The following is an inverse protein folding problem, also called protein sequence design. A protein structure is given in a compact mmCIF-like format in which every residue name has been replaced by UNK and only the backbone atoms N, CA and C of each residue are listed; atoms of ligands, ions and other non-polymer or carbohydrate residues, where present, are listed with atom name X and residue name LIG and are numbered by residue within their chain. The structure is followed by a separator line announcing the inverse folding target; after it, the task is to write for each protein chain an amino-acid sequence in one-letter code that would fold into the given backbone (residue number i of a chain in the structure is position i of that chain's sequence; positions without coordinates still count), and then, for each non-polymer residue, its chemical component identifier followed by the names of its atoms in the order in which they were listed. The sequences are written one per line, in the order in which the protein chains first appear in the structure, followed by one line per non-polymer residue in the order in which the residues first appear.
data_IF_285415254734
#
_entry.id   IF_285415254734
#
_cell.length_a   1.000
_cell.length_b   1.000
_cell.length_c   1.000
_cell.angle_alpha   90.00
_cell.angle_beta   90.00
_cell.angle_gamma   90.00
#
_symmetry.space_group_name_H-M   'P 1'
#
loop_
_entity.id
_entity.type
_entity.pdbx_description
1 polymer ?
#
# COMPACT_ATOMS: atom_id res chain seq x y z
N UNK A 1 20.16 4.08 -1.07
CA UNK A 1 19.52 3.69 -2.46
C UNK A 1 19.07 5.42 -3.64
N UNK A 2 19.25 4.59 -4.70
CA UNK A 2 18.81 5.69 -5.75
C UNK A 2 17.63 6.13 -6.21
N UNK A 3 17.60 7.55 -6.63
CA UNK A 3 15.63 8.07 -6.46
C UNK A 3 14.98 7.33 -7.48
N UNK A 4 13.82 6.82 -7.14
CA UNK A 4 12.77 5.94 -7.57
C UNK A 4 11.96 6.67 -8.79
N UNK A 5 12.42 8.14 -8.51
CA UNK A 5 11.41 9.52 -9.04
C UNK A 5 11.92 9.46 -10.61
N UNK A 6 12.90 8.54 -11.44
CA UNK A 6 13.01 8.72 -12.91
C UNK A 6 13.56 7.53 -13.31
N UNK A 7 12.84 7.75 -14.90
CA UNK A 7 13.09 6.04 -15.59
C UNK A 7 14.96 5.56 -15.27
N UNK A 8 15.99 6.56 -15.33
CA UNK A 8 17.13 6.74 -14.73
C UNK A 8 17.25 5.56 -13.20
N UNK A 9 16.38 6.29 -12.43
CA UNK A 9 16.57 5.77 -11.12
C UNK A 9 16.21 4.52 -11.06
N UNK A 10 14.82 4.16 -11.62
CA UNK A 10 14.18 2.77 -11.94
C UNK A 10 15.22 1.87 -12.03
N UNK A 11 15.99 1.87 -13.37
CA UNK A 11 16.76 1.21 -14.80
C UNK A 11 18.03 1.30 -13.14
N UNK A 12 18.81 2.13 -12.52
CA UNK A 12 19.77 1.97 -11.81
C UNK A 12 19.49 1.03 -10.36
N UNK A 13 17.94 1.13 -9.57
CA UNK A 13 17.53 0.75 -8.43
C UNK A 13 17.28 -0.87 -9.03
N UNK A 14 16.68 -1.14 -9.95
CA UNK A 14 16.32 -2.17 -10.69
C UNK A 14 18.14 -3.58 -10.50
N UNK A 15 18.90 -2.89 -11.40
CA UNK A 15 20.37 -3.11 -11.36
C UNK A 15 20.98 -3.43 -10.38
N UNK A 16 20.72 -2.46 -9.51
CA UNK A 16 21.64 -2.55 -7.82
C UNK A 16 20.68 -4.02 -7.46
N UNK A 17 19.86 -4.11 -7.26
CA UNK A 17 18.59 -5.26 -6.81
C UNK A 17 19.22 -6.79 -7.35
N UNK A 18 19.84 -6.67 -8.66
CA UNK A 18 19.79 -7.37 -9.26
C UNK A 18 21.57 -7.75 -8.87
N UNK A 19 22.67 -7.14 -8.40
CA UNK A 19 23.51 -7.26 -7.84
C UNK A 19 25.05 -6.72 -8.91
N UNK A 20 24.36 -6.09 -9.84
CA UNK A 20 25.38 -5.67 -11.00
C UNK A 20 26.46 -4.61 -10.50
N UNK A 21 27.27 -4.69 -10.54
CA UNK A 21 28.46 -3.96 -9.72
C UNK A 21 28.49 -2.37 -10.93
N UNK A 22 27.28 -1.99 -12.19
CA UNK A 22 27.95 -1.00 -12.93
C UNK A 22 26.23 -0.70 -12.64
N UNK A 23 25.44 -0.64 -11.52
CA UNK A 23 24.19 -0.46 -11.47
C UNK A 23 24.02 1.25 -11.46
N UNK A 24 25.38 2.13 -11.50
CA UNK A 24 25.13 3.55 -11.29
C UNK A 24 25.74 4.41 -12.09
N UNK A 25 26.40 3.50 -13.53
CA UNK A 25 27.38 3.77 -14.14
C UNK A 25 26.40 3.87 -15.59
N UNK A 26 26.62 5.26 -16.57
CA UNK A 26 26.43 5.36 -17.57
C UNK A 26 24.93 6.20 -17.89
N UNK A 27 25.04 6.22 -19.00
CA UNK A 27 23.52 7.49 -19.34
C UNK A 27 22.23 6.90 -19.13
N UNK A 28 21.02 7.16 -19.51
CA UNK A 28 19.46 6.65 -19.42
C UNK A 28 19.45 5.40 -20.26
N UNK A 29 19.77 5.51 -22.09
CA UNK A 29 19.92 4.52 -22.88
C UNK A 29 21.05 3.52 -22.19
N UNK A 30 22.36 3.63 -21.65
CA UNK A 30 23.19 2.39 -21.53
C UNK A 30 22.44 2.17 -20.01
N UNK A 31 22.11 2.32 -19.23
CA UNK A 31 21.30 1.89 -17.97
C UNK A 31 19.95 1.03 -18.17
N UNK A 32 19.48 1.21 -19.44
CA UNK A 32 18.24 0.36 -19.87
C UNK A 32 18.86 -0.95 -20.55
N UNK A 33 19.75 -0.35 -21.34
CA UNK A 33 19.93 -1.39 -22.49
C UNK A 33 21.10 -2.67 -21.20
N UNK A 34 21.90 -2.64 -20.65
CA UNK A 34 22.81 -2.75 -19.45
C UNK A 34 21.27 -3.70 -18.72
N UNK A 35 20.50 -3.19 -18.23
CA UNK A 35 18.82 -3.97 -17.19
C UNK A 35 18.26 -4.67 -18.32
N UNK A 36 18.22 -4.62 -19.80
CA UNK A 36 17.52 -5.59 -20.41
C UNK A 36 19.10 -6.25 -21.03
N UNK A 37 19.63 -6.42 -21.08
CA UNK A 37 21.23 -7.51 -21.20
C UNK A 37 20.61 -8.29 -20.05
N UNK A 38 20.56 -7.87 -18.39
CA UNK A 38 20.95 -9.02 -17.15
C UNK A 38 20.03 -9.55 -16.85
N UNK A 39 18.31 -8.90 -17.36
CA UNK A 39 17.23 -9.52 -17.31
C UNK A 39 17.35 -10.60 -18.17
N UNK A 40 17.31 -10.76 -19.31
CA UNK A 40 17.75 -11.49 -20.67
C UNK A 40 18.96 -13.06 -19.53
N UNK A 41 19.87 -12.48 -19.57
CA UNK A 41 21.06 -13.41 -19.43
C UNK A 41 20.89 -14.31 -17.80
N UNK A 42 20.16 -13.15 -17.09
CA UNK A 42 19.50 -14.46 -15.45
C UNK A 42 17.89 -14.93 -16.12
N UNK A 43 17.57 -15.43 -17.07
CA UNK A 43 16.21 -16.01 -17.44
C UNK A 43 15.38 -15.69 -17.00
N UNK A 44 15.10 -14.10 -16.13
CA UNK A 44 14.18 -13.41 -15.81
C UNK A 44 12.66 -13.30 -16.45
N UNK A 45 11.69 -14.00 -15.76
CA UNK A 45 10.51 -13.98 -16.49
C UNK A 45 9.52 -12.99 -15.75
N UNK A 46 9.52 -12.56 -14.69
CA UNK A 46 8.30 -11.26 -13.98
C UNK A 46 9.58 -10.03 -13.60
N UNK A 47 8.92 -9.02 -14.16
CA UNK A 47 8.95 -8.13 -13.33
C UNK A 47 8.41 -6.77 -12.58
N UNK A 48 8.03 -6.59 -11.30
CA UNK A 48 7.19 -6.27 -10.38
C UNK A 48 7.66 -4.78 -10.19
N UNK A 49 7.49 -3.78 -10.99
CA UNK A 49 7.69 -2.32 -10.81
C UNK A 49 6.63 -1.88 -9.73
N UNK A 50 6.62 -1.64 -8.45
CA UNK A 50 6.15 -1.14 -7.40
C UNK A 50 6.44 0.28 -6.90
N UNK A 51 5.27 1.16 -6.49
CA UNK A 51 5.06 2.64 -6.28
C UNK A 51 5.34 3.31 -7.63
N UNK A 52 4.53 3.23 -9.06
CA UNK A 52 5.08 3.38 -9.73
C UNK A 52 4.57 5.11 -9.86
N UNK A 53 3.54 5.19 -9.21
CA UNK A 53 3.04 6.49 -9.36
C UNK A 53 3.75 7.95 -8.89
N UNK A 54 5.45 7.02 -8.15
CA UNK A 54 6.01 8.43 -8.14
C UNK A 54 6.79 9.07 -9.59
N UNK A 55 6.47 8.07 -10.50
CA UNK A 55 7.17 8.39 -11.95
C UNK A 55 5.90 9.40 -12.58
N UNK A 56 4.64 9.63 -11.81
CA UNK A 56 3.67 10.49 -12.54
C UNK A 56 3.74 11.65 -11.40
N UNK A 57 4.04 11.32 -9.72
CA UNK A 57 3.52 12.62 -8.67
C UNK A 57 5.24 13.70 -9.13
N UNK A 58 6.01 13.25 -9.83
CA UNK A 58 6.77 14.36 -9.83
C UNK A 58 7.41 14.84 -11.41
N UNK A 59 6.76 14.54 -12.34
CA UNK A 59 6.64 14.89 -13.52
C UNK A 59 6.19 15.61 -14.56
N UNK A 60 5.63 16.73 -15.26
CA UNK A 60 5.05 16.83 -16.25
C UNK A 60 4.67 16.03 -17.02
N UNK A 61 4.00 16.10 -18.39
CA UNK A 61 3.51 15.34 -19.41
C UNK A 61 4.71 14.55 -20.44
N UNK A 62 6.10 15.56 -20.32
CA UNK A 62 6.86 14.72 -21.08
C UNK A 62 7.55 13.64 -20.08
N UNK A 63 7.39 13.76 -19.05
CA UNK A 63 7.68 12.57 -17.60
C UNK A 63 6.94 11.53 -17.99
N UNK A 64 5.81 11.33 -18.28
CA UNK A 64 4.92 10.56 -18.24
C UNK A 64 5.47 9.71 -19.43
N UNK A 65 5.41 10.49 -20.52
CA UNK A 65 5.73 9.92 -22.30
C UNK A 65 7.07 8.80 -21.64
N UNK A 66 7.76 9.89 -21.50
CA UNK A 66 9.00 8.75 -21.14
C UNK A 66 9.30 7.62 -20.27
N UNK A 67 8.61 7.68 -19.42
CA UNK A 67 8.19 6.92 -18.53
C UNK A 67 7.35 5.29 -19.02
N UNK A 68 6.57 6.17 -19.59
CA UNK A 68 5.55 5.12 -20.73
C UNK A 68 6.35 4.27 -21.37
N UNK A 69 6.93 4.94 -22.60
CA UNK A 69 8.11 4.36 -23.39
C UNK A 69 9.31 3.70 -22.84
N UNK A 70 9.86 3.82 -22.03
CA UNK A 70 10.77 3.00 -21.04
C UNK A 70 9.76 1.91 -20.68
N UNK A 71 8.73 1.70 -20.12
CA UNK A 71 7.88 0.41 -19.51
C UNK A 71 7.64 0.05 -20.83
N UNK A 72 7.55 0.33 -21.94
CA UNK A 72 7.45 -0.74 -23.44
C UNK A 72 8.19 -0.95 -24.08
N UNK A 73 9.58 -0.38 -23.16
CA UNK A 73 10.88 -1.09 -23.94
C UNK A 73 11.36 -3.12 -23.08
N UNK A 74 10.94 -2.43 -21.93
CA UNK A 74 11.13 -3.21 -20.93
C UNK A 74 10.31 -4.49 -21.08
N UNK A 75 9.30 -4.16 -21.81
CA UNK A 75 8.07 -5.06 -22.22
C UNK A 75 8.57 -6.02 -23.40
N UNK A 76 9.48 -5.13 -24.15
CA UNK A 76 10.14 -5.94 -25.67
C UNK A 76 10.92 -7.18 -24.96
N UNK A 77 11.29 -7.05 -24.18
CA UNK A 77 12.38 -8.27 -24.03
C UNK A 77 11.77 -9.42 -23.59
N UNK A 78 12.00 -10.58 -24.69
CA UNK A 78 11.36 -11.79 -24.49
C UNK A 78 11.54 -12.46 -23.22
N UNK A 79 9.75 -13.28 -23.33
CA UNK A 79 10.03 -14.11 -22.27
C UNK A 79 10.12 -13.20 -20.38
N UNK A 80 10.21 -11.61 -20.74
CA UNK A 80 9.43 -10.88 -19.12
C UNK A 80 7.85 -10.57 -19.56
N UNK A 81 7.38 -10.85 -18.44
CA UNK A 81 6.06 -10.23 -17.89
C UNK A 81 6.28 -9.02 -16.80
N UNK A 82 5.75 -8.34 -17.19
CA UNK A 82 5.49 -7.19 -15.94
C UNK A 82 4.00 -7.24 -15.03
N UNK A 83 4.51 -6.87 -14.24
CA UNK A 83 3.52 -6.20 -13.47
C UNK A 83 3.83 -4.67 -12.98
N UNK A 84 2.76 -3.62 -13.06
CA UNK A 84 2.88 -2.32 -12.25
C UNK A 84 2.10 -1.87 -11.09
N UNK A 85 2.73 -1.67 -10.14
CA UNK A 85 2.06 -1.95 -8.95
C UNK A 85 1.92 -0.49 -8.45
N UNK A 86 0.87 0.59 -7.90
CA UNK A 86 0.79 1.82 -7.43
C UNK A 86 -0.65 2.24 -7.26
N UNK A 87 -0.46 3.34 -6.99
CA UNK A 87 -1.96 4.47 -6.36
C UNK A 87 -2.71 4.48 -7.89
N UNK A 88 -4.15 4.63 -7.43
CA UNK A 88 -4.84 5.32 -8.45
C UNK A 88 -4.17 6.23 -9.59
N UNK A 89 -3.30 6.99 -9.02
CA UNK A 89 -2.61 8.46 -9.67
C UNK A 89 -1.87 7.49 -10.73
N UNK A 90 -1.65 5.90 -10.76
CA UNK A 90 -0.41 5.79 -11.85
C UNK A 90 -0.79 5.69 -12.82
N UNK A 91 -2.39 5.56 -13.34
CA UNK A 91 -3.14 5.07 -14.38
C UNK A 91 -3.42 6.12 -15.64
N UNK A 92 -2.85 7.55 -14.59
CA UNK A 92 -1.84 8.18 -16.25
C UNK A 92 -1.06 7.72 -16.76
N UNK A 93 -0.13 7.01 -16.52
CA UNK A 93 1.07 6.41 -17.31
C UNK A 93 0.05 5.29 -18.33
N UNK A 94 -0.73 4.95 -18.28
CA UNK A 94 -1.85 4.23 -19.35
C UNK A 94 -2.91 5.04 -20.18
N UNK A 95 -2.88 6.70 -19.35
CA UNK A 95 -3.79 7.35 -20.35
C UNK A 95 -2.85 8.31 -21.35
N UNK A 96 -1.53 8.17 -21.00
CA UNK A 96 -0.50 8.75 -21.88
C UNK A 96 0.05 8.44 -23.19
N UNK A 97 -0.44 7.00 -23.39
CA UNK A 97 0.05 6.00 -24.27
C UNK A 97 -0.72 5.15 -24.41
N UNK A 98 -1.27 4.75 -25.66
CA UNK A 98 -2.33 3.90 -26.29
C UNK A 98 -1.77 2.58 -26.46
N UNK A 99 -0.48 2.88 -26.76
CA UNK A 99 0.63 1.11 -27.07
C UNK A 99 1.16 1.07 -25.69
N UNK A 100 0.87 1.34 -24.83
CA UNK A 100 0.87 0.82 -23.41
C UNK A 100 -0.22 0.33 -22.49
N UNK A 101 -1.13 1.37 -22.50
CA UNK A 101 -2.91 0.97 -22.43
C UNK A 101 -2.80 -0.48 -23.10
N UNK A 102 -3.07 -0.74 -24.52
CA UNK A 102 -3.35 -1.87 -24.91
C UNK A 102 -2.49 -3.36 -24.57
N UNK A 103 -1.40 -3.17 -24.40
CA UNK A 103 -0.28 -3.91 -23.80
C UNK A 103 -1.09 -4.38 -22.32
N UNK A 104 -0.99 -3.44 -20.80
CA UNK A 104 -1.79 -3.85 -19.98
C UNK A 104 -3.38 -3.93 -20.19
N UNK A 105 -3.97 -4.70 -20.51
CA UNK A 105 -5.51 -4.87 -20.72
C UNK A 105 -6.06 -5.62 -19.51
N UNK A 106 -5.27 -5.81 -18.09
CA UNK A 106 -6.22 -6.09 -17.02
C UNK A 106 -5.37 -5.26 -16.44
N UNK A 107 -6.28 -4.61 -15.06
CA UNK A 107 -6.12 -4.08 -14.46
C UNK A 107 -7.17 -4.33 -13.17
N UNK A 108 -6.39 -4.43 -11.91
CA UNK A 108 -6.42 -5.25 -10.59
C UNK A 108 -7.01 -4.00 -9.76
N UNK A 109 -7.49 -3.62 -9.35
CA UNK A 109 -7.92 -2.48 -8.29
C UNK A 109 -8.50 -3.46 -7.09
N UNK A 110 -7.70 -2.96 -5.96
CA UNK A 110 -7.76 -3.61 -4.42
C UNK A 110 -8.01 -2.69 -3.72
N UNK A 111 -9.60 -2.57 -3.30
CA UNK A 111 -10.60 -1.96 -2.33
C UNK A 111 -10.19 -2.33 -1.07
N UNK A 112 -10.20 -1.09 -0.15
CA UNK A 112 -10.29 -1.33 1.49
C UNK A 112 -11.04 -2.42 1.64
N UNK A 113 -10.65 -3.30 2.51
CA UNK A 113 -12.25 -4.42 3.17
C UNK A 113 -13.26 -4.05 3.78
N UNK A 114 -14.44 -4.67 3.48
CA UNK A 114 -15.49 -3.82 3.84
C UNK A 114 -16.82 -4.97 4.96
N UNK A 115 -17.17 -4.46 5.50
CA UNK A 115 -18.07 -5.18 6.55
C UNK A 115 -19.03 -5.68 6.02
N UNK A 116 -19.58 -5.52 4.49
CA UNK A 116 -20.32 -6.39 4.24
C UNK A 116 -20.68 -7.64 4.52
N UNK A 117 -21.66 -8.30 4.84
CA UNK A 117 -21.96 -9.59 5.90
C UNK A 117 -21.12 -10.37 6.65
N UNK A 118 -21.05 -9.02 7.66
CA UNK A 118 -20.91 -9.09 8.97
C UNK A 118 -19.98 -10.25 9.80
N UNK A 119 -19.90 -10.87 9.97
CA UNK A 119 -19.01 -12.65 10.60
C UNK A 119 -18.07 -13.19 9.13
N UNK A 120 -18.98 -13.24 8.76
CA UNK A 120 -19.01 -14.20 7.67
C UNK A 120 -18.08 -13.21 6.10
N UNK A 121 -17.77 -11.72 6.24
CA UNK A 121 -17.47 -11.13 5.22
C UNK A 121 -15.84 -11.31 5.25
N UNK A 122 -15.37 -10.38 4.43
CA UNK A 122 -13.88 -10.57 4.05
C UNK A 122 -13.04 -9.90 4.84
N UNK A 123 -13.79 -8.79 6.00
CA UNK A 123 -12.79 -7.97 6.73
C UNK A 123 -12.95 -8.89 7.75
N UNK A 124 -14.06 -9.37 8.82
CA UNK A 124 -14.14 -10.30 9.19
C UNK A 124 -12.81 -11.58 9.61
N UNK A 125 -12.75 -11.90 8.27
CA UNK A 125 -11.99 -13.10 8.17
C UNK A 125 -10.66 -12.79 8.24
N UNK A 126 -10.01 -11.06 7.52
CA UNK A 126 -8.61 -10.78 7.66
C UNK A 126 -8.45 -10.65 9.16
N UNK A 127 -9.49 -9.74 9.76
CA UNK A 127 -9.05 -9.66 11.26
C UNK A 127 -9.46 -10.97 12.50
N UNK A 128 -10.01 -12.45 11.92
CA UNK A 128 -9.32 -13.39 12.72
C UNK A 128 -8.29 -13.87 12.65
N UNK A 129 -7.70 -13.51 11.16
CA UNK A 129 -6.02 -13.97 10.86
C UNK A 129 -4.92 -12.83 11.79
N UNK A 130 -4.95 -12.10 11.88
CA UNK A 130 -4.63 -11.00 12.83
C UNK A 130 -4.94 -11.64 14.14
N UNK A 131 -5.99 -11.57 15.09
CA UNK A 131 -6.19 -11.76 15.99
C UNK A 131 -5.48 -13.29 16.53
N UNK A 132 -5.41 -14.44 15.70
CA UNK A 132 -4.39 -15.43 16.00
C UNK A 132 -3.31 -15.40 16.16
N UNK A 133 -2.41 -14.31 15.48
CA UNK A 133 -0.68 -13.46 15.77
C UNK A 133 -0.94 -12.97 17.31
N UNK A 134 -1.92 -12.72 17.93
CA UNK A 134 -1.64 -12.52 18.98
C UNK A 134 -2.06 -13.46 20.50
N UNK A 135 -1.18 -14.34 20.36
CA UNK A 135 -0.96 -15.56 20.83
C UNK A 135 -0.50 -15.18 22.17
N UNK A 136 -1.65 -15.33 23.24
CA UNK A 136 -0.72 -15.24 25.02
C UNK A 136 -1.14 -13.71 24.66
N UNK A 137 -1.41 -12.65 24.48
CA UNK A 137 -2.36 -11.60 25.38
C UNK A 137 -4.23 -11.52 24.31
N UNK A 138 -4.57 -11.35 25.77
CA UNK A 138 -6.15 -11.34 25.61
C UNK A 138 -6.80 -10.12 25.32
N UNK A 139 -7.41 -10.50 24.09
CA UNK A 139 -7.73 -9.75 23.49
C UNK A 139 -9.73 -9.53 23.42
N UNK A 140 -10.43 -8.70 22.98
CA UNK A 140 -11.61 -8.29 23.04
C UNK A 140 -11.26 -8.79 21.02
N UNK A 141 -12.69 -9.92 20.90
CA UNK A 141 -13.20 -10.10 19.75
C UNK A 141 -13.31 -8.97 18.84
N UNK A 142 -12.08 -8.47 18.22
CA UNK A 142 -12.18 -7.77 17.37
C UNK A 142 -13.26 -7.70 15.70
N UNK A 143 -13.24 -9.34 15.59
CA UNK A 143 -14.03 -10.03 14.41
C UNK A 143 -14.93 -10.20 14.74
N UNK A 144 -15.94 -9.69 15.30
CA UNK A 144 -17.49 -9.87 16.28
C UNK A 144 -17.92 -8.88 16.43
N UNK A 145 -19.19 -8.66 16.21
CA UNK A 145 -20.05 -7.33 16.24
C UNK A 145 -20.06 -6.76 18.09
N UNK A 146 -20.25 -5.93 18.59
CA UNK A 146 -20.16 -4.26 17.12
C UNK A 146 -18.85 -4.25 16.80
N UNK A 147 -17.70 -4.89 17.85
CA UNK A 147 -16.58 -4.18 17.77
C UNK A 147 -15.62 -4.44 16.19
N UNK A 148 -16.51 -5.46 15.38
CA UNK A 148 -16.12 -5.34 13.93
C UNK A 148 -16.25 -3.97 13.22
N UNK A 149 -17.71 -3.22 13.18
CA UNK A 149 -17.70 -2.10 12.69
C UNK A 149 -16.89 -1.09 13.18
N UNK A 150 -16.64 -1.05 14.54
CA UNK A 150 -15.57 -0.03 15.10
C UNK A 150 -14.23 -0.06 14.49
N UNK A 151 -13.80 -1.65 14.09
CA UNK A 151 -12.56 -1.76 13.91
C UNK A 151 -12.56 -1.26 12.91
N UNK A 152 -13.44 -1.93 11.81
CA UNK A 152 -13.43 -1.02 10.55
C UNK A 152 -13.78 0.43 9.93
N UNK A 153 -14.09 1.18 10.81
CA UNK A 153 -14.34 2.59 10.65
C UNK A 153 -12.49 3.02 11.18
N UNK A 154 -12.66 2.51 12.44
CA UNK A 154 -11.43 2.79 13.59
C UNK A 154 -10.08 2.66 11.95
N UNK A 155 -10.00 1.28 11.23
CA UNK A 155 -9.13 1.10 9.98
C UNK A 155 -9.50 1.56 8.65
N UNK A 156 -10.58 1.63 8.13
CA UNK A 156 -10.80 2.64 6.72
C UNK A 156 -10.55 1.17 5.85
N UNK A 157 -10.88 -0.33 6.80
CA UNK A 157 -10.58 -1.54 6.01
C UNK A 157 -9.53 -1.96 5.32
N UNK A 158 -7.93 -0.89 5.49
CA UNK A 158 -6.78 -1.08 5.46
C UNK A 158 -5.98 -1.77 5.82
N UNK A 159 -5.19 -2.55 5.65
CA UNK A 159 -4.43 -3.54 6.29
C UNK A 159 -3.00 -2.72 7.27
N UNK A 160 -2.76 -1.47 6.31
CA UNK A 160 -1.55 -1.12 6.90
C UNK A 160 -2.25 -0.44 8.16
N UNK A 161 -3.38 0.41 8.35
CA UNK A 161 -4.02 0.67 9.23
C UNK A 161 -4.38 -0.41 10.79
N UNK A 162 -5.02 -1.32 9.92
CA UNK A 162 -5.08 -2.67 11.09
C UNK A 162 -3.76 -2.95 11.40
N UNK A 163 -2.92 -3.12 10.71
CA UNK A 163 -1.40 -3.54 11.54
C UNK A 163 -0.57 -2.45 12.80
N UNK A 164 -1.12 -1.27 12.19
CA UNK A 164 -0.98 -0.40 12.91
C UNK A 164 -1.39 0.26 14.09
N UNK A 165 -2.80 0.05 14.18
CA UNK A 165 -3.76 -0.51 15.18
C UNK A 165 -3.40 -1.14 16.24
N UNK A 166 -3.42 -2.33 15.74
CA UNK A 166 -2.74 -3.99 16.74
C UNK A 166 -1.31 -3.46 17.26
N UNK A 167 -0.04 -3.48 16.31
CA UNK A 167 1.02 -3.10 16.81
C UNK A 167 1.02 -2.12 17.96
N UNK A 168 0.36 -0.95 17.37
CA UNK A 168 0.11 0.22 18.81
C UNK A 168 0.01 -0.66 19.99
N UNK A 169 -1.53 -1.10 19.99
CA UNK A 169 -2.42 -2.16 20.67
C UNK A 169 -1.24 -2.29 21.69
N UNK A 170 -0.86 -3.73 21.11
CA UNK A 170 0.17 -4.70 22.14
C UNK A 170 1.54 -4.02 22.62
N UNK A 171 1.92 -2.90 21.72
CA UNK A 171 3.23 -1.88 22.56
C UNK A 171 2.19 -1.42 24.02
N UNK A 172 1.01 -0.80 23.59
CA UNK A 172 0.33 -0.59 25.07
C UNK A 172 0.41 -1.46 26.09
N UNK A 173 -0.52 -2.49 25.67
CA UNK A 173 -0.86 -3.73 26.84
C UNK A 173 0.48 -4.34 27.25
N UNK A 174 1.72 -4.36 26.77
CA UNK A 174 3.23 -4.95 26.96
C UNK A 174 3.69 -4.12 27.99
N UNK A 175 2.86 -2.58 28.20
CA UNK A 175 3.36 -1.72 29.86
C UNK A 175 2.39 -1.68 30.96
N UNK A 176 1.80 -2.56 31.10
CA UNK A 176 0.38 -2.96 31.84
C UNK A 176 1.05 -4.01 32.61
N UNK A 177 0.86 -3.82 33.85
CA UNK A 177 0.86 -4.89 34.81
C UNK A 177 0.31 -6.59 34.45
N UNK A 178 -1.00 -6.21 33.87
CA UNK A 178 -1.84 -7.71 33.22
C UNK A 178 -1.94 -6.93 31.96
N UNK A 179 -1.38 -7.70 31.28
CA UNK A 179 -1.43 -6.85 29.27
C UNK A 179 -2.38 -7.67 28.84
N UNK A 180 -3.43 -6.70 28.18
CA UNK A 180 -4.77 -6.99 27.57
C UNK A 180 -4.91 -6.09 27.11
N UNK A 181 -5.82 -6.28 25.95
CA UNK A 181 -6.41 -5.35 25.21
C UNK A 181 -7.61 -5.47 25.16
N UNK A 182 -7.90 -4.29 25.62
CA UNK A 182 -9.48 -3.41 25.86
C UNK A 182 -9.52 -2.31 25.24
N UNK A 183 -11.23 -1.98 25.19
CA UNK A 183 -11.47 -0.85 24.82
C UNK A 183 -10.87 0.52 25.16
N UNK A 184 -10.76 0.78 25.97
CA UNK A 184 -9.72 1.78 26.40
C UNK A 184 -8.49 1.81 26.13
N UNK A 185 -7.94 0.60 25.91
CA UNK A 185 -6.21 0.81 25.29
C UNK A 185 -6.66 1.11 23.85
N UNK A 186 -7.43 0.32 22.84
CA UNK A 186 -7.87 0.34 21.79
C UNK A 186 -8.47 2.34 21.67
N UNK A 187 -9.30 2.56 22.20
CA UNK A 187 -9.21 4.01 21.79
C UNK A 187 -7.72 5.08 22.13
N UNK A 188 -6.87 4.43 23.25
CA UNK A 188 -6.08 5.16 23.17
C UNK A 188 -4.69 4.77 21.93
N UNK A 189 -4.80 3.53 21.51
CA UNK A 189 -3.99 3.09 20.39
C UNK A 189 -4.53 3.90 18.89
N UNK A 190 -5.56 3.85 18.91
CA UNK A 190 -6.34 4.76 17.88
C UNK A 190 -5.89 5.80 17.94
N UNK A 191 -5.78 6.36 18.71
CA UNK A 191 -5.43 7.94 18.79
C UNK A 191 -3.96 7.80 18.62
N UNK A 192 -3.19 7.43 19.02
CA UNK A 192 -1.74 7.69 18.82
C UNK A 192 -1.49 6.57 17.36
N UNK A 193 -1.95 5.78 16.92
CA UNK A 193 -1.21 4.96 15.73
C UNK A 193 -1.91 5.35 14.38
N UNK A 194 -3.36 6.13 14.50
CA UNK A 194 -4.43 6.37 13.49
C UNK A 194 -4.03 7.38 13.41
N UNK A 195 -5.22 8.60 14.06
CA UNK A 195 -5.78 10.03 13.78
C UNK A 195 -5.40 10.65 15.58
N UNK A 196 -4.26 11.31 15.56
CA UNK A 196 -3.58 12.29 16.94
C UNK A 196 -5.07 13.01 17.15
N UNK A 197 -5.56 13.64 16.75
CA UNK A 197 -6.45 14.50 16.24
C UNK A 197 -7.69 14.10 16.81
N UNK A 198 -7.68 13.06 16.74
CA UNK A 198 -9.44 12.19 16.83
C UNK A 198 -10.40 12.59 18.28
N UNK A 199 -10.83 13.69 18.40
CA UNK A 199 -12.16 13.83 19.48
C UNK A 199 -12.83 12.48 19.85
N UNK A 200 -13.33 12.41 21.59
CA UNK A 200 -14.57 11.25 21.37
C UNK A 200 -15.61 10.72 20.49
N UNK A 201 -15.99 11.88 19.86
CA UNK A 201 -17.00 11.47 18.89
C UNK A 201 -16.64 11.28 17.47
N UNK A 202 -15.35 10.93 17.32
CA UNK A 202 -14.37 10.50 16.32
C UNK A 202 -13.73 9.27 16.30
N UNK A 203 -13.79 9.15 17.38
CA UNK A 203 -12.80 7.75 18.08
C UNK A 203 -13.59 6.58 18.04
N UNK A 204 -13.51 5.69 16.75
CA UNK A 204 -14.34 4.28 16.75
C UNK A 204 -14.79 3.71 17.90
N UNK A 205 -13.13 3.30 19.19
CA UNK A 205 -13.73 2.92 20.41
C UNK A 205 -13.65 3.97 21.36
N UNK A 206 -14.72 5.45 21.07
CA UNK A 206 -15.28 5.66 22.55
C UNK A 206 -16.22 5.43 22.13
N UNK A 207 -16.79 5.54 23.77
CA UNK A 207 -18.42 5.40 24.20
C UNK A 207 -19.26 6.51 23.57
N UNK A 208 -18.50 7.77 23.14
CA UNK A 208 -19.18 8.98 22.77
C UNK A 208 -19.03 8.99 21.04
N UNK A 209 -18.76 7.78 20.24
CA UNK A 209 -18.64 7.66 19.31
C UNK A 209 -19.63 8.10 18.31
N UNK A 210 -20.03 8.60 17.08
CA UNK A 210 -20.82 9.13 16.31
C UNK A 210 -21.57 8.42 15.57
N UNK A 211 -20.97 7.20 15.14
CA UNK A 211 -20.86 6.17 14.02
C UNK A 211 -20.75 6.32 12.38
N UNK A 212 -20.16 7.97 12.31
CA UNK A 212 -19.96 8.33 10.88
C UNK A 212 -18.05 7.35 10.86
N UNK A 213 -18.27 7.10 9.26
CA UNK A 213 -16.89 7.04 8.53
C UNK A 213 -15.98 8.44 8.69
N UNK A 214 -14.68 7.92 8.78
CA UNK A 214 -13.38 9.37 9.17
C UNK A 214 -13.24 9.83 7.61
N UNK A 215 -14.16 10.36 6.69
CA UNK A 215 -13.63 10.51 5.94
C UNK A 215 -13.71 12.40 5.51
N UNK A 216 -13.98 13.33 6.55
CA UNK A 216 -14.39 14.21 6.64
C UNK A 216 -12.91 14.94 5.83
N UNK A 217 -12.84 16.04 5.71
CA UNK A 217 -11.62 17.19 5.49
C UNK A 217 -10.62 16.74 6.33
N UNK A 218 -9.35 16.42 6.57
CA UNK A 218 -8.58 16.16 7.70
C UNK A 218 -8.66 15.33 8.02
N UNK A 219 -9.43 14.24 7.94
CA UNK A 219 -9.70 12.36 8.36
C UNK A 219 -8.59 11.69 7.95
N UNK A 220 -8.69 10.65 8.59
CA UNK A 220 -7.17 9.46 7.99
C UNK A 220 -7.90 9.12 6.56
N UNK A 221 -9.17 8.79 6.13
CA UNK A 221 -9.56 8.58 5.26
C UNK A 221 -10.49 9.15 4.37
N UNK A 222 -9.78 10.51 4.34
CA UNK A 222 -10.55 11.68 3.56
C UNK A 222 -10.63 11.60 2.05
N UNK A 223 -11.31 11.70 1.03
CA UNK A 223 -10.80 10.98 -0.30
C UNK A 223 -9.36 12.26 -0.66
N UNK A 224 -8.63 11.49 -1.43
CA UNK A 224 -7.03 12.82 -1.80
C UNK A 224 -7.62 12.96 -3.06
N UNK A 225 -7.66 14.70 -2.73
CA UNK A 225 -7.66 15.93 -3.83
C UNK A 225 -7.30 15.34 -4.74
N UNK A 226 -7.96 15.15 -6.06
CA UNK A 226 -7.76 14.75 -7.36
C UNK A 226 -6.90 16.04 -8.13
#
# INVERSE_FOLDING_TARGET
MPSRTSVSGLASATLFSMGSPFWNKGTRPQLTTQLMTVLRECSTRLVVLDEINHLVDRGGQRTHHDAADWIKQLGRVGGVSLILAGTPRARRLLEVNDQLRSRFGCVVTLHPFSVENGRAGEFSRVMRSFLKLLDGIPCLDLADDPLLRSTALATGGRLRSIRNLLVRAIQLAATRSEPKIDLPLLELAFKEAIYSQATPERNPFSRHFNGLPLTKAGEPYAPEAQ
#
